data_IF_580168626992
#
_entry.id   IF_580168626992
#
_cell.length_a   1.000
_cell.length_b   1.000
_cell.length_c   1.000
_cell.angle_alpha   90.00
_cell.angle_beta   90.00
_cell.angle_gamma   90.00
#
_symmetry.space_group_name_H-M   'P 1'
#
loop_
_entity.id
_entity.type
_entity.pdbx_description
1 polymer ?
#
# COMPACT_ATOMS: atom_id res chain seq x y z
N UNK A 1 5.14 -22.27 -8.71
CA UNK A 1 4.05 -22.17 -8.93
C UNK A 1 4.08 -21.22 -9.48
N UNK A 2 3.76 -21.17 -10.87
CA UNK A 2 3.65 -19.39 -11.54
C UNK A 2 1.79 -19.07 -11.31
N UNK A 3 2.08 -17.43 -11.04
CA UNK A 3 0.84 -17.33 -10.30
C UNK A 3 0.56 -16.06 -11.37
N UNK A 4 0.88 -16.07 -12.59
CA UNK A 4 0.81 -15.11 -13.77
C UNK A 4 0.87 -13.56 -13.34
N UNK A 5 1.45 -13.51 -12.63
CA UNK A 5 1.89 -12.10 -11.91
C UNK A 5 2.68 -11.09 -12.91
N UNK A 6 3.32 -11.75 -14.10
CA UNK A 6 4.48 -11.30 -14.84
C UNK A 6 3.96 -9.71 -15.13
N UNK A 7 4.13 -8.56 -15.45
CA UNK A 7 4.11 -6.99 -15.85
C UNK A 7 2.16 -6.86 -14.95
N UNK A 8 1.79 -7.50 -14.14
CA UNK A 8 0.35 -7.08 -13.52
C UNK A 8 1.54 -5.85 -12.48
N UNK A 9 0.42 -4.73 -12.38
CA UNK A 9 0.46 -3.92 -11.08
C UNK A 9 0.41 -3.65 -9.94
N UNK A 10 0.90 -4.09 -9.14
CA UNK A 10 0.42 -3.64 -7.57
C UNK A 10 0.79 -2.85 -6.64
N UNK A 11 -0.26 -2.69 -6.05
CA UNK A 11 0.36 -1.44 -4.77
C UNK A 11 0.06 -2.44 -3.49
N UNK A 12 0.51 -2.28 -2.73
CA UNK A 12 0.76 -2.93 -1.06
C UNK A 12 0.91 -1.27 -0.21
N UNK A 13 -0.23 -0.93 -0.03
CA UNK A 13 -0.35 0.04 1.21
C UNK A 13 0.34 0.01 2.37
N UNK A 14 1.28 1.01 3.52
CA UNK A 14 2.05 0.76 4.27
C UNK A 14 3.14 -0.34 4.16
N UNK A 15 3.97 -0.14 2.96
CA UNK A 15 4.97 -1.45 2.64
C UNK A 15 6.29 -0.98 3.01
N UNK A 16 6.67 0.07 3.32
CA UNK A 16 7.99 0.34 4.09
C UNK A 16 8.58 -0.34 4.90
N UNK A 17 7.99 -1.69 5.69
CA UNK A 17 8.41 -2.29 6.88
C UNK A 17 7.40 -3.38 6.97
N UNK A 18 7.70 -4.49 7.57
CA UNK A 18 7.13 -5.94 8.13
C UNK A 18 6.09 -6.58 7.06
N UNK A 19 5.14 -6.99 7.31
CA UNK A 19 4.05 -7.96 6.23
C UNK A 19 4.07 -7.18 5.13
N UNK A 20 3.43 -5.80 5.04
CA UNK A 20 3.71 -4.94 3.73
C UNK A 20 4.91 -5.19 3.14
N UNK A 21 6.20 -4.64 3.18
CA UNK A 21 7.50 -5.28 2.63
C UNK A 21 7.47 -6.74 1.89
N UNK A 22 7.26 -7.51 3.37
CA UNK A 22 7.03 -8.91 2.65
C UNK A 22 6.36 -9.42 1.43
N UNK A 23 5.19 -8.72 1.60
CA UNK A 23 4.48 -8.71 0.62
C UNK A 23 4.45 -7.95 -0.37
N UNK A 24 5.45 -6.76 -0.79
CA UNK A 24 5.56 -6.32 -1.63
C UNK A 24 6.98 -7.21 -2.41
N UNK A 25 7.96 -7.37 -1.65
CA UNK A 25 9.04 -8.17 -1.63
C UNK A 25 8.60 -9.55 -2.51
N UNK A 26 7.60 -10.07 -2.42
CA UNK A 26 6.96 -11.70 -2.90
C UNK A 26 6.63 -10.89 -3.96
N UNK A 27 5.71 -10.55 -4.56
CA UNK A 27 5.18 -9.80 -5.44
C UNK A 27 6.07 -9.64 -6.87
N UNK A 28 7.14 -8.47 -6.10
CA UNK A 28 8.46 -8.43 -7.06
C UNK A 28 9.17 -10.26 -7.63
N UNK A 29 9.10 -10.85 -6.63
CA UNK A 29 9.74 -11.90 -6.97
C UNK A 29 9.30 -12.79 -7.75
N UNK A 30 7.52 -12.83 -8.35
CA UNK A 30 6.80 -13.24 -9.04
C UNK A 30 6.64 -12.91 -10.10
N UNK A 31 7.28 -11.34 -10.42
CA UNK A 31 7.35 -10.57 -11.78
C UNK A 31 6.33 -9.66 -11.75
N UNK A 32 5.29 -9.61 -10.59
CA UNK A 32 4.97 -8.11 -10.83
C UNK A 32 5.77 -6.77 -10.56
N UNK A 33 4.85 -5.64 -11.45
CA UNK A 33 5.61 -4.10 -11.50
C UNK A 33 4.94 -3.64 -10.11
N UNK A 34 5.44 -3.48 -8.46
CA UNK A 34 5.15 -3.29 -7.25
C UNK A 34 5.68 -1.86 -7.34
N UNK A 35 4.31 -1.18 -6.58
CA UNK A 35 3.46 0.25 -6.13
C UNK A 35 4.38 -0.21 -4.44
N UNK A 36 5.11 0.39 -3.91
CA UNK A 36 5.58 0.18 -2.22
C UNK A 36 5.04 2.17 -1.68
N UNK A 37 4.25 1.85 -0.89
CA UNK A 37 4.01 3.25 -0.27
C UNK A 37 4.32 3.23 1.27
N UNK A 38 4.36 4.68 1.77
CA UNK A 38 4.49 4.89 3.10
C UNK A 38 4.37 6.33 3.38
N UNK A 39 4.24 6.93 4.72
CA UNK A 39 4.19 8.64 4.87
C UNK A 39 5.18 9.42 4.52
N UNK A 40 6.69 8.57 4.81
CA UNK A 40 7.77 9.48 4.70
C UNK A 40 8.66 8.63 3.18
N UNK A 41 9.10 9.95 2.64
CA UNK A 41 9.61 9.78 1.14
C UNK A 41 10.73 8.74 1.37
N UNK A 42 11.42 9.15 2.44
CA UNK A 42 13.12 8.75 2.74
C UNK A 42 12.67 7.34 3.07
N UNK A 43 11.53 6.32 3.86
CA UNK A 43 11.39 5.41 3.96
C UNK A 43 11.08 4.33 2.75
N UNK A 44 9.52 5.71 1.96
CA UNK A 44 9.48 4.77 0.45
C UNK A 44 10.26 4.09 -0.33
N UNK A 45 11.32 5.10 -0.11
CA UNK A 45 12.54 5.06 -1.56
C UNK A 45 13.58 3.77 -0.91
N UNK A 46 13.63 4.11 0.30
CA UNK A 46 15.00 2.81 0.92
C UNK A 46 14.49 1.96 0.79
N UNK A 47 12.84 1.23 0.91
CA UNK A 47 12.16 0.13 1.01
C UNK A 47 12.25 -0.27 -0.75
N UNK A 48 11.82 0.31 -1.20
CA UNK A 48 11.86 0.24 -3.26
C UNK A 48 13.01 -0.04 -3.61
N UNK A 49 14.64 0.37 -3.04
CA UNK A 49 15.74 -0.21 -3.31
C UNK A 49 16.32 -0.80 -2.65
N UNK A 50 16.15 -1.82 -1.08
CA UNK A 50 15.83 -3.10 -0.63
C UNK A 50 15.62 -3.72 -2.11
N UNK A 51 13.67 -3.59 -2.46
CA UNK A 51 13.43 -4.72 -3.24
C UNK A 51 14.24 -4.59 -4.58
N UNK A 52 14.48 -4.01 -5.08
CA UNK A 52 15.78 -4.10 -6.22
C UNK A 52 17.10 -4.70 -6.07
N UNK A 53 17.43 -4.58 -5.15
CA UNK A 53 18.64 -5.04 -4.85
C UNK A 53 18.58 -6.25 -4.34
N UNK A 54 17.33 -7.07 -4.34
CA UNK A 54 17.05 -8.45 -3.71
C UNK A 54 16.21 -8.82 -5.26
N UNK A 55 15.94 -8.07 -5.89
CA UNK A 55 14.97 -8.62 -7.22
C UNK A 55 15.61 -8.10 -8.03
N UNK A 56 16.72 -8.06 -9.03
CA UNK A 56 17.48 -6.78 -9.67
C UNK A 56 16.81 -6.62 -10.96
N UNK A 57 15.42 -7.44 -11.52
CA UNK A 57 14.93 -6.98 -12.77
C UNK A 57 13.28 -6.79 -12.08
N UNK A 58 13.20 -6.65 -10.66
CA UNK A 58 11.94 -5.99 -10.32
C UNK A 58 11.58 -5.01 -11.02
N UNK A 59 10.47 -3.70 -11.29
CA UNK A 59 10.23 -2.67 -11.38
C UNK A 59 9.60 -2.71 -10.00
N UNK A 60 9.92 -1.76 -9.69
CA UNK A 60 9.49 -1.09 -8.01
C UNK A 60 9.36 0.72 -7.76
N UNK A 61 8.04 1.10 -7.79
CA UNK A 61 8.28 2.79 -7.90
C UNK A 61 7.45 2.79 -6.14
N UNK A 62 8.14 3.79 -5.88
CA UNK A 62 8.43 4.43 -4.03
C UNK A 62 6.84 5.52 -4.33
N UNK A 63 5.68 5.41 -4.14
CA UNK A 63 5.49 6.71 -3.60
C UNK A 63 4.75 7.13 -2.32
N UNK A 64 4.95 7.92 -1.63
CA UNK A 64 5.22 8.60 -0.15
C UNK A 64 3.47 9.16 -0.54
N UNK A 65 2.36 9.12 0.37
CA UNK A 65 1.11 9.26 0.26
C UNK A 65 1.02 8.71 2.17
N UNK A 66 -0.06 10.08 3.03
CA UNK A 66 -0.46 9.81 4.28
C UNK A 66 -1.97 8.66 3.54
N UNK A 67 -2.51 7.83 3.94
CA UNK A 67 -3.84 7.44 3.79
C UNK A 67 -4.99 7.50 4.51
N UNK A 68 -4.38 7.98 5.94
CA UNK A 68 -4.95 8.43 6.84
C UNK A 68 -6.37 9.27 6.62
N UNK A 69 -6.07 9.98 5.17
CA UNK A 69 -7.08 10.98 5.17
C UNK A 69 -7.37 10.97 3.19
N UNK A 70 -8.25 12.02 3.19
CA UNK A 70 -8.60 12.00 1.90
C UNK A 70 -7.56 12.60 0.71
N UNK A 71 -6.80 13.92 1.03
CA UNK A 71 -5.62 14.14 0.06
C UNK A 71 -4.67 13.20 -0.02
N UNK A 72 -4.74 12.69 0.77
CA UNK A 72 -3.23 11.69 0.73
C UNK A 72 -3.28 10.45 -0.69
N UNK A 73 -4.68 9.87 -0.43
CA UNK A 73 -5.52 8.82 -0.91
C UNK A 73 -5.70 9.56 -2.45
N UNK A 74 -6.02 10.92 -2.51
CA UNK A 74 -6.50 11.10 -3.90
C UNK A 74 -4.96 11.82 -4.36
N UNK A 75 -3.88 11.90 -3.88
CA UNK A 75 -2.48 12.31 -4.41
C UNK A 75 -1.92 10.54 -4.84
N UNK A 76 -1.81 9.73 -3.73
CA UNK A 76 -1.86 8.15 -4.48
C UNK A 76 -2.43 7.72 -6.03
N UNK A 77 -3.77 8.06 -5.73
CA UNK A 77 -4.67 7.64 -7.10
C UNK A 77 -3.88 8.54 -7.92
N UNK A 78 -3.42 9.81 -8.06
CA UNK A 78 -2.79 10.18 -9.30
C UNK A 78 -1.57 10.12 -9.88
N UNK A 79 -0.78 9.87 -8.95
CA UNK A 79 0.99 8.84 -9.50
C UNK A 79 0.37 7.74 -9.58
N UNK A 80 -0.44 6.77 -9.66
CA UNK A 80 -1.07 5.30 -9.68
C UNK A 80 -2.37 5.50 -10.30
N UNK A 81 -3.10 5.48 -11.26
CA UNK A 81 -4.33 5.79 -11.74
C UNK A 81 -5.21 4.43 -12.01
N UNK A 82 -4.05 3.42 -12.01
CA UNK A 82 -4.45 1.87 -12.47
C UNK A 82 -3.55 0.95 -12.11
N UNK A 83 -4.45 -0.24 -11.30
CA UNK A 83 -3.76 -1.05 -11.12
C UNK A 83 -4.54 -2.97 -11.26
N UNK A 84 -3.62 -3.31 -11.07
CA UNK A 84 -4.48 -5.22 -11.54
C UNK A 84 -4.52 -5.77 -10.12
N UNK A 85 -3.58 -5.41 -9.05
CA UNK A 85 -3.67 -6.12 -7.33
C UNK A 85 -3.48 -4.69 -6.87
N UNK A 86 -4.48 -4.45 -5.70
CA UNK A 86 -4.51 -4.12 -4.65
C UNK A 86 -4.21 -4.38 -2.92
N UNK A 87 -3.57 -4.47 -1.99
CA UNK A 87 -3.50 -4.92 -1.19
C UNK A 87 -3.42 -4.33 -0.09
N UNK A 88 -4.35 -4.03 0.21
CA UNK A 88 -4.55 -3.24 1.80
C UNK A 88 -3.96 -3.42 2.86
N UNK A 89 -2.84 -2.91 3.01
CA UNK A 89 -2.37 -3.55 4.38
C UNK A 89 -1.96 -2.45 5.53
N UNK A 90 -2.39 -1.45 4.95
CA UNK A 90 -1.92 -0.24 6.16
C UNK A 90 -2.73 -0.19 7.10
N UNK A 91 -2.18 -0.39 8.63
CA UNK A 91 -2.85 -0.45 9.93
C UNK A 91 -2.07 0.18 10.69
N UNK A 92 -2.86 1.15 11.93
CA UNK A 92 -2.30 1.38 13.06
C UNK A 92 -2.52 0.80 14.35
N UNK A 93 -1.59 0.67 15.29
CA UNK A 93 -2.46 -0.71 16.42
C UNK A 93 -1.72 0.37 17.11
N UNK A 94 -2.35 0.42 18.54
CA UNK A 94 -1.46 1.56 19.39
C UNK A 94 -2.78 0.86 20.88
N UNK A 95 -2.09 -0.47 21.72
CA UNK A 95 -3.67 -0.87 22.78
C UNK A 95 -3.09 -0.35 24.17
N UNK A 96 -4.77 0.25 24.52
CA UNK A 96 -4.60 1.42 25.64
C UNK A 96 -6.00 0.40 26.25
N UNK A 97 -5.86 0.79 27.65
CA UNK A 97 -6.93 0.31 28.26
C UNK A 97 -8.36 0.55 27.97
N UNK A 98 -9.60 0.00 27.91
CA UNK A 98 -10.41 0.79 27.03
C UNK A 98 -11.08 1.72 27.30
N UNK A 99 -11.12 2.31 28.61
CA UNK A 99 -12.03 3.60 29.07
C UNK A 99 -10.85 4.41 29.06
N UNK A 100 -9.19 4.16 28.43
CA UNK A 100 -8.37 5.32 28.53
C UNK A 100 -8.57 5.65 26.62
N UNK A 101 -9.62 4.86 25.55
CA UNK A 101 -9.70 5.13 24.19
C UNK A 101 -10.47 6.58 24.11
N UNK A 102 -10.44 7.73 23.50
CA UNK A 102 -11.00 8.68 23.53
C UNK A 102 -11.92 8.64 22.04
N UNK A 103 -12.97 9.03 21.84
CA UNK A 103 -13.38 9.47 20.65
C UNK A 103 -12.42 9.65 19.30
N UNK A 104 -11.74 10.59 19.28
CA UNK A 104 -10.64 11.07 18.25
C UNK A 104 -9.61 9.44 17.87
N UNK A 105 -9.35 8.76 18.91
CA UNK A 105 -8.76 7.43 18.97
C UNK A 105 -9.55 6.58 17.81
N UNK A 106 -10.80 6.44 18.28
CA UNK A 106 -11.65 5.55 17.56
C UNK A 106 -11.92 5.83 16.17
N UNK A 107 -12.22 7.13 15.86
CA UNK A 107 -11.94 7.60 14.59
C UNK A 107 -10.62 7.95 13.66
N UNK A 108 -9.29 8.05 14.17
CA UNK A 108 -7.95 8.11 13.75
C UNK A 108 -7.80 6.25 13.54
N UNK A 109 -8.50 5.35 14.56
CA UNK A 109 -8.32 4.15 13.62
C UNK A 109 -8.72 3.67 12.68
N UNK A 110 -10.26 4.39 12.58
CA UNK A 110 -11.23 4.19 11.17
C UNK A 110 -11.02 4.87 10.45
N UNK A 111 -10.24 6.17 10.39
CA UNK A 111 -10.25 6.67 9.25
C UNK A 111 -8.77 5.89 8.54
N UNK A 112 -7.53 5.31 9.13
CA UNK A 112 -6.69 4.85 9.18
C UNK A 112 -6.85 3.70 7.90
N UNK A 113 -7.08 2.61 9.33
CA UNK A 113 -7.76 0.82 9.09
C UNK A 113 -8.76 0.36 8.30
N UNK A 114 -9.94 1.62 7.91
CA UNK A 114 -10.33 0.97 7.27
C UNK A 114 -10.90 2.17 5.85
N UNK A 115 -11.47 3.25 6.15
CA UNK A 115 -11.30 4.48 5.08
C UNK A 115 -10.19 4.57 4.05
N UNK A 116 -9.07 4.13 4.36
CA UNK A 116 -7.82 4.04 3.50
C UNK A 116 -8.43 2.86 2.32
N UNK A 117 -8.83 1.60 2.89
CA UNK A 117 -9.09 0.50 2.24
C UNK A 117 -10.08 0.92 1.26
N UNK A 118 -11.22 1.77 2.07
CA UNK A 118 -12.64 1.87 1.30
C UNK A 118 -11.93 2.72 -0.23
N UNK A 119 -11.63 3.55 0.62
CA UNK A 119 -11.07 4.95 -0.83
C UNK A 119 -10.63 4.28 -2.22
N UNK A 120 -9.52 3.60 -2.08
CA UNK A 120 -8.44 2.65 -2.93
C UNK A 120 -9.55 1.60 -3.62
N UNK A 121 -9.86 0.75 -2.61
CA UNK A 121 -10.54 0.33 -3.57
C UNK A 121 -12.23 1.17 -4.08
N UNK A 122 -12.89 1.78 -3.80
CA UNK A 122 -13.72 2.26 -4.72
C UNK A 122 -13.30 2.84 -6.09
N UNK A 123 -11.95 3.41 -5.81
CA UNK A 123 -11.44 4.11 -7.08
C UNK A 123 -10.92 2.66 -8.44
N UNK A 124 -10.07 1.82 -7.73
CA UNK A 124 -9.62 0.64 -8.19
C UNK A 124 -10.59 -0.43 -8.80
N UNK A 125 -11.44 -1.05 -8.28
CA UNK A 125 -12.30 -1.98 -8.53
C UNK A 125 -12.99 -1.75 -9.66
N UNK A 126 -13.36 0.08 -10.43
CA UNK A 126 -13.95 -0.58 -11.37
C UNK A 126 -13.10 -1.05 -12.85
N UNK A 127 -11.80 0.01 -12.81
CA UNK A 127 -11.17 -0.36 -13.73
C UNK A 127 -10.77 -2.05 -13.78
N UNK A 128 -10.42 -2.47 -12.48
CA UNK A 128 -10.51 -3.91 -12.27
C UNK A 128 -10.95 -5.04 -12.73
N UNK A 129 -12.69 -4.19 -13.14
CA UNK A 129 -13.60 -5.43 -13.61
C UNK A 129 -13.38 -5.48 -14.96
N UNK A 130 -12.89 -4.04 -15.38
CA UNK A 130 -13.39 -3.74 -17.13
C UNK A 130 -12.11 -4.21 -17.91
N UNK A 131 -11.26 -4.84 -16.69
CA UNK A 131 -9.70 -5.47 -17.37
C UNK A 131 -9.40 -6.91 -16.71
#
# INVERSE_FOLDING_TARGET
MDLQLEGKRALVTGSTAGIGFATALGLAREGADVVVNGRDPGRADRAANLIRARVPDARVTAVAADLSDVPGCESLIRAVPELDLLVNNLGIFEPKPFEEIEDADWLRFFETNVMSGVRLSRHYLRGMRER
#
